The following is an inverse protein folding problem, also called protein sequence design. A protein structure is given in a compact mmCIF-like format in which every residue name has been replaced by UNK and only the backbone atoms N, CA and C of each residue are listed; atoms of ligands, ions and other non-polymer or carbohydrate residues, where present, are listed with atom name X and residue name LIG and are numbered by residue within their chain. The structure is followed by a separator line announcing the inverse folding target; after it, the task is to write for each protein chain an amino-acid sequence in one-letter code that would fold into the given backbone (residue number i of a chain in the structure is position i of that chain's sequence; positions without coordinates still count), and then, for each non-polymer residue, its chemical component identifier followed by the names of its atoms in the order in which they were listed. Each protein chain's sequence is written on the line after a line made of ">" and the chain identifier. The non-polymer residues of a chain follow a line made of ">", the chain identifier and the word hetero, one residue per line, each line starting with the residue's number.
data_IF_415006028351
#
_entry.id   IF_415006028351
#
_cell.length_a   1.000
_cell.length_b   1.000
_cell.length_c   1.000
_cell.angle_alpha   90.00
_cell.angle_beta   90.00
_cell.angle_gamma   90.00
#
_symmetry.space_group_name_H-M   'P 1'
#
loop_
_entity.id
_entity.type
_entity.pdbx_description
1 polymer ?
#
# COMPACT_ATOMS: atom_id res chain seq x y z
N UNK A 1 69.15 -4.33 58.64
CA UNK A 1 67.38 -4.12 58.48
C UNK A 1 66.96 -5.23 58.94
N UNK A 2 66.88 -4.81 60.50
CA UNK A 2 66.01 -3.95 60.59
C UNK A 2 64.51 -3.85 60.47
N UNK A 3 63.00 -4.03 61.11
CA UNK A 3 63.07 -4.59 62.17
C UNK A 3 61.26 -5.29 61.93
N UNK A 4 60.80 -6.01 62.29
CA UNK A 4 60.08 -6.67 63.79
C UNK A 4 58.68 -6.94 63.35
N UNK A 5 58.08 -7.66 64.40
CA UNK A 5 56.35 -8.27 64.12
C UNK A 5 55.55 -7.47 65.25
N UNK A 6 54.06 -8.05 65.15
CA UNK A 6 53.01 -8.47 66.04
C UNK A 6 51.63 -7.10 66.16
N UNK A 7 51.01 -7.09 66.55
CA UNK A 7 49.68 -7.49 66.79
C UNK A 7 48.42 -7.13 66.70
N UNK A 8 47.29 -8.07 66.80
CA UNK A 8 46.05 -7.28 67.55
C UNK A 8 44.77 -7.26 66.50
N UNK A 9 43.95 -8.19 67.04
CA UNK A 9 42.17 -7.79 66.61
C UNK A 9 41.03 -6.96 66.95
N UNK A 10 40.40 -6.63 66.60
CA UNK A 10 39.37 -6.43 67.27
C UNK A 10 38.38 -4.97 66.78
N UNK A 11 37.10 -5.34 66.19
CA UNK A 11 36.02 -4.15 66.08
C UNK A 11 35.14 -4.40 65.15
N UNK A 12 33.78 -5.28 65.81
CA UNK A 12 32.49 -5.53 64.98
C UNK A 12 31.57 -4.46 64.67
N UNK A 13 30.84 -4.17 63.28
CA UNK A 13 29.46 -3.15 63.49
C UNK A 13 29.33 -3.75 61.69
N UNK A 14 28.64 -4.18 61.26
CA UNK A 14 27.22 -3.89 61.58
C UNK A 14 26.76 -3.19 60.34
N UNK A 15 25.61 -3.14 59.73
CA UNK A 15 24.43 -3.02 58.99
C UNK A 15 25.26 -2.56 56.91
N UNK A 16 24.71 -2.60 56.03
CA UNK A 16 23.31 -3.24 55.65
C UNK A 16 23.19 -3.60 54.41
N UNK A 17 22.63 -5.20 54.19
CA UNK A 17 21.98 -5.61 52.49
C UNK A 17 21.38 -4.60 52.21
N UNK A 18 21.87 -3.48 51.44
CA UNK A 18 20.57 -2.73 50.70
C UNK A 18 20.26 -4.13 49.57
N UNK A 19 18.99 -4.05 49.51
CA UNK A 19 18.30 -4.89 48.24
C UNK A 19 17.72 -3.86 47.40
N UNK A 20 18.18 -4.43 46.10
CA UNK A 20 17.88 -3.16 45.49
C UNK A 20 16.44 -3.49 45.15
N UNK A 21 15.99 -2.06 44.54
CA UNK A 21 14.53 -1.70 44.45
C UNK A 21 13.98 -2.88 43.09
N UNK A 22 13.34 -3.75 43.91
CA UNK A 22 12.39 -4.07 42.33
C UNK A 22 11.62 -3.41 41.71
N UNK A 23 11.54 -2.85 40.74
CA UNK A 23 11.05 -2.67 39.44
C UNK A 23 9.31 -3.13 39.40
N UNK A 24 8.44 -2.45 39.63
CA UNK A 24 6.96 -3.01 39.15
C UNK A 24 6.62 -3.38 38.16
N UNK A 25 7.08 -4.70 37.66
CA UNK A 25 6.41 -5.49 36.10
C UNK A 25 4.87 -5.30 36.11
N UNK A 26 4.84 -4.30 36.02
CA UNK A 26 3.42 -3.55 35.45
C UNK A 26 3.21 -4.61 34.19
N UNK A 27 2.91 -5.87 33.73
CA UNK A 27 2.34 -6.32 32.67
C UNK A 27 1.25 -5.56 32.62
N UNK A 28 1.15 -4.84 31.28
CA UNK A 28 -0.23 -4.10 30.97
C UNK A 28 -0.80 -4.92 30.20
N UNK A 29 -1.90 -5.31 30.32
CA UNK A 29 -2.37 -6.51 29.61
C UNK A 29 -3.28 -5.90 28.85
N UNK A 30 -2.45 -5.43 27.70
CA UNK A 30 -3.41 -4.66 26.14
C UNK A 30 -4.53 -5.76 25.86
N UNK A 31 -5.73 -5.27 25.86
CA UNK A 31 -6.87 -5.88 25.34
C UNK A 31 -6.24 -6.63 23.65
N UNK A 32 -6.69 -7.47 23.40
CA UNK A 32 -6.35 -8.04 22.05
C UNK A 32 -6.96 -7.11 21.16
N UNK A 33 -5.73 -6.73 20.62
CA UNK A 33 -5.18 -5.62 19.55
C UNK A 33 -6.34 -6.33 18.28
N UNK A 34 -6.92 -5.41 17.41
CA UNK A 34 -7.42 -5.57 16.15
C UNK A 34 -6.30 -5.06 15.33
N UNK A 35 -5.39 -6.34 14.88
CA UNK A 35 -4.33 -6.21 13.89
C UNK A 35 -4.26 -5.50 12.32
N UNK A 36 -5.36 -6.07 11.84
CA UNK A 36 -5.65 -5.69 10.85
C UNK A 36 -6.62 -4.15 10.96
N UNK A 37 -7.71 -3.56 11.71
CA UNK A 37 -7.92 -2.40 11.64
C UNK A 37 -6.81 -1.29 11.63
N UNK A 38 -5.27 -2.09 12.13
CA UNK A 38 -4.49 -0.98 12.82
C UNK A 38 -3.57 -0.61 11.36
N UNK A 39 -3.06 -2.57 10.42
CA UNK A 39 -2.52 -2.09 9.34
C UNK A 39 -3.16 -1.59 8.05
N UNK A 40 -4.44 -1.26 8.61
CA UNK A 40 -5.29 -0.40 7.33
C UNK A 40 -5.50 0.91 8.05
N UNK A 41 -5.11 1.40 8.74
CA UNK A 41 -5.55 2.79 9.99
C UNK A 41 -5.52 3.94 8.52
N UNK A 42 -4.40 3.93 7.32
CA UNK A 42 -4.28 4.65 6.62
C UNK A 42 -5.02 4.97 5.63
N UNK A 43 -5.27 3.39 5.36
CA UNK A 43 -6.08 3.11 3.80
C UNK A 43 -7.72 3.48 4.10
N UNK A 44 -7.74 3.36 5.47
CA UNK A 44 -9.36 3.44 5.90
C UNK A 44 -10.17 5.04 5.95
N UNK A 45 -8.62 5.92 6.34
CA UNK A 45 -8.11 7.22 6.47
C UNK A 45 -8.58 7.99 5.25
N UNK A 46 -8.24 7.35 3.92
CA UNK A 46 -8.21 7.59 2.72
C UNK A 46 -9.28 7.60 1.60
N UNK A 47 -9.99 6.28 2.22
CA UNK A 47 -11.02 5.65 1.70
C UNK A 47 -12.72 6.71 2.11
N UNK A 48 -12.16 7.52 3.69
CA UNK A 48 -13.60 8.05 3.90
C UNK A 48 -13.43 9.50 3.62
N UNK A 49 -12.83 9.57 2.69
CA UNK A 49 -12.98 11.23 1.87
C UNK A 49 -13.69 10.70 0.24
N UNK A 50 -14.81 11.20 0.32
CA UNK A 50 -15.59 10.71 -0.76
C UNK A 50 -14.69 11.31 -2.33
N UNK A 51 -14.52 9.89 -2.94
CA UNK A 51 -14.33 10.25 -4.85
C UNK A 51 -15.15 10.48 -5.17
N UNK A 52 -15.10 10.62 -6.96
CA UNK A 52 -15.66 10.64 -8.07
C UNK A 52 -16.36 9.56 -8.30
N UNK A 53 -16.03 8.40 -7.61
CA UNK A 53 -16.11 6.67 -8.44
C UNK A 53 -16.40 6.45 -9.68
N UNK A 54 -15.51 7.45 -10.47
CA UNK A 54 -15.60 7.37 -11.73
C UNK A 54 -15.04 5.88 -12.37
N UNK A 55 -14.24 5.26 -11.52
CA UNK A 55 -13.68 4.43 -11.73
C UNK A 55 -14.84 3.13 -11.96
N UNK A 56 -15.87 2.94 -10.61
CA UNK A 56 -16.51 2.02 -10.92
C UNK A 56 -17.96 2.18 -12.14
N UNK A 57 -18.37 3.55 -12.65
CA UNK A 57 -19.02 3.53 -13.50
C UNK A 57 -18.35 3.46 -14.96
N UNK A 58 -17.00 3.32 -15.26
CA UNK A 58 -16.54 3.00 -16.37
C UNK A 58 -16.24 1.53 -15.80
N UNK A 59 -16.44 1.03 -14.96
CA UNK A 59 -16.61 -0.84 -15.07
C UNK A 59 -17.98 -1.00 -15.88
N UNK A 60 -18.81 -0.70 -14.84
CA UNK A 60 -20.32 -0.49 -15.37
C UNK A 60 -20.67 -0.25 -16.80
N UNK A 61 -20.63 0.64 -17.35
CA UNK A 61 -19.83 1.07 -19.07
C UNK A 61 -19.59 -0.03 -19.90
N UNK A 62 -18.26 -0.64 -18.99
CA UNK A 62 -17.41 -1.62 -20.01
C UNK A 62 -18.54 -3.11 -19.95
N UNK A 63 -18.82 -3.11 -19.13
CA UNK A 63 -19.78 -4.46 -19.01
C UNK A 63 -21.41 -4.14 -20.12
N UNK A 64 -22.27 -3.59 -20.41
CA UNK A 64 -22.45 -3.23 -21.87
C UNK A 64 -22.21 -4.40 -22.80
N UNK A 65 -20.83 -4.07 -23.08
CA UNK A 65 -20.39 -4.93 -23.92
C UNK A 65 -19.44 -6.18 -23.61
N UNK A 66 -18.93 -5.96 -22.80
CA UNK A 66 -18.05 -7.47 -22.21
C UNK A 66 -18.99 -7.96 -21.48
N UNK A 67 -19.97 -8.04 -20.97
CA UNK A 67 -21.80 -9.29 -20.40
C UNK A 67 -21.02 -9.75 -19.86
N UNK A 68 -19.70 -9.65 -18.60
CA UNK A 68 -19.22 -10.15 -17.45
C UNK A 68 -20.20 -10.47 -16.30
N UNK A 69 -20.68 -11.59 -15.38
CA UNK A 69 -21.29 -11.48 -14.58
C UNK A 69 -21.40 -10.45 -13.45
N UNK A 70 -22.26 -10.11 -12.66
CA UNK A 70 -22.40 -9.22 -11.91
C UNK A 70 -21.63 -8.96 -10.60
N UNK A 71 -21.41 -10.47 -10.30
CA UNK A 71 -20.47 -10.66 -9.05
C UNK A 71 -19.20 -10.64 -9.13
N UNK A 72 -18.49 -11.15 -10.21
CA UNK A 72 -17.68 -10.88 -10.87
C UNK A 72 -17.42 -9.11 -11.19
N UNK A 73 -17.81 -8.53 -11.81
CA UNK A 73 -17.66 -7.13 -12.25
C UNK A 73 -17.73 -6.59 -10.90
N UNK A 74 -18.60 -6.90 -10.07
CA UNK A 74 -18.33 -6.11 -8.17
C UNK A 74 -16.84 -6.33 -7.66
N UNK A 75 -16.25 -7.92 -7.82
CA UNK A 75 -15.17 -8.32 -7.58
C UNK A 75 -13.88 -7.39 -7.83
N UNK A 76 -14.17 -7.20 -9.38
CA UNK A 76 -12.95 -6.48 -10.17
C UNK A 76 -12.91 -5.12 -9.51
N UNK A 77 -14.20 -4.30 -9.98
CA UNK A 77 -14.51 -3.29 -9.33
C UNK A 77 -13.75 -2.64 -7.87
N UNK A 78 -14.14 -3.56 -7.11
CA UNK A 78 -13.57 -3.79 -5.55
C UNK A 78 -12.01 -3.56 -5.37
N UNK A 79 -11.26 -4.71 -6.52
CA UNK A 79 -10.08 -4.96 -6.88
C UNK A 79 -9.32 -3.64 -7.23
N UNK A 80 -9.96 -2.67 -8.33
CA UNK A 80 -9.59 -1.85 -9.25
C UNK A 80 -9.30 -0.70 -7.65
N UNK A 81 -10.64 -0.63 -7.43
CA UNK A 81 -10.82 0.64 -6.18
C UNK A 81 -9.45 0.36 -5.10
N UNK A 82 -9.34 -0.91 -4.48
CA UNK A 82 -8.55 -0.93 -3.75
C UNK A 82 -6.63 -0.59 -4.15
N UNK A 83 -6.09 -0.53 -5.38
CA UNK A 83 -5.37 -1.05 -5.91
C UNK A 83 -4.98 0.96 -6.19
N UNK A 84 -6.36 1.74 -6.95
CA UNK A 84 -6.17 3.04 -6.89
C UNK A 84 -5.66 3.95 -5.54
N UNK A 85 -6.52 3.71 -4.51
CA UNK A 85 -6.48 4.35 -3.04
C UNK A 85 -4.72 3.73 -2.52
N UNK A 86 -4.44 2.75 -2.74
CA UNK A 86 -2.98 2.20 -2.03
C UNK A 86 -2.29 3.07 -3.40
N UNK A 87 -2.25 3.27 -4.80
CA UNK A 87 -1.55 3.97 -5.25
C UNK A 87 -1.10 5.33 -5.05
N UNK A 88 -2.57 5.77 -4.49
CA UNK A 88 -2.58 7.72 -4.02
C UNK A 88 -1.92 7.36 -2.99
N UNK A 89 -1.95 6.35 -2.13
CA UNK A 89 -1.18 6.86 -0.56
C UNK A 89 0.81 7.03 -1.06
N UNK A 90 1.21 5.75 -1.79
CA UNK A 90 2.14 5.73 -2.48
C UNK A 90 2.56 6.99 -3.00
N UNK A 91 1.22 7.69 -4.20
CA UNK A 91 2.03 8.82 -4.90
C UNK A 91 2.11 9.94 -3.77
N UNK A 92 1.15 10.19 -3.22
CA UNK A 92 1.29 11.20 -2.11
C UNK A 92 2.45 11.51 -1.43
N UNK A 93 3.48 10.29 -0.88
CA UNK A 93 4.70 10.07 -0.43
C UNK A 93 5.30 10.33 -1.25
N UNK A 94 5.47 9.82 -2.48
CA UNK A 94 6.61 9.99 -3.28
C UNK A 94 6.61 11.65 -3.60
N UNK A 95 5.27 12.44 -3.83
CA UNK A 95 5.36 13.70 -4.53
C UNK A 95 5.40 14.72 -3.04
N UNK A 96 5.51 13.99 -2.01
CA UNK A 96 5.76 15.07 -0.11
C UNK A 96 4.42 15.45 -0.37
N UNK A 97 3.31 15.16 -0.92
CA UNK A 97 1.76 16.23 -0.90
C UNK A 97 1.30 16.57 0.28
N UNK A 98 0.94 17.53 1.01
CA UNK A 98 0.43 17.89 1.84
C UNK A 98 -0.89 17.74 2.05
N UNK A 99 -1.88 17.61 0.80
CA UNK A 99 -3.47 17.43 0.58
C UNK A 99 -3.65 16.66 0.33
N UNK A 100 -4.61 15.95 -0.05
CA UNK A 100 -5.28 14.94 -0.95
C UNK A 100 -6.79 15.01 -0.76
N UNK A 101 -7.44 15.57 -1.63
CA UNK A 101 -9.14 15.71 -1.45
C UNK A 101 -9.16 16.85 -0.36
N UNK A 102 -8.43 17.65 -0.10
CA UNK A 102 -8.44 19.08 0.92
C UNK A 102 -8.36 18.78 2.42
N UNK A 103 -7.90 17.52 2.73
CA UNK A 103 -7.86 17.02 4.00
C UNK A 103 -6.09 16.71 3.98
N UNK A 104 -4.89 16.59 5.18
CA UNK A 104 -3.74 16.14 5.14
C UNK A 104 -3.78 15.33 4.72
N UNK A 105 -2.80 14.78 3.86
CA UNK A 105 -2.60 12.93 3.19
C UNK A 105 -2.33 12.54 4.24
N UNK A 106 -2.35 11.05 3.82
CA UNK A 106 -2.40 10.18 5.26
C UNK A 106 -0.39 10.12 5.25
N UNK A 107 0.62 10.24 5.04
CA UNK A 107 1.58 9.78 5.79
C UNK A 107 2.01 11.12 6.48
N UNK A 108 1.27 12.25 6.67
CA UNK A 108 1.23 13.49 7.05
C UNK A 108 0.49 12.97 8.76
N UNK A 109 -0.66 12.16 8.47
CA UNK A 109 -1.42 11.89 10.30
C UNK A 109 -0.57 10.79 10.68
N UNK A 110 0.05 9.76 9.87
CA UNK A 110 0.05 8.31 10.46
C UNK A 110 1.22 8.11 9.93
N UNK A 111 2.34 9.00 9.75
CA UNK A 111 3.71 9.19 9.68
C UNK A 111 4.17 8.17 7.83
N UNK A 112 5.27 8.45 7.44
CA UNK A 112 5.52 7.69 6.44
C UNK A 112 5.65 5.97 6.07
N UNK A 113 6.27 5.74 7.02
CA UNK A 113 6.67 3.93 7.22
C UNK A 113 5.55 3.37 7.73
N UNK A 114 4.22 4.00 8.41
CA UNK A 114 3.54 2.76 8.32
C UNK A 114 2.03 3.03 7.35
N UNK A 115 2.41 4.17 6.85
CA UNK A 115 1.41 4.85 5.53
C UNK A 115 2.32 4.30 3.94
N UNK A 116 3.93 3.71 3.96
CA UNK A 116 4.11 3.20 2.97
C UNK A 116 3.92 1.74 3.32
N UNK A 117 3.99 1.21 4.59
CA UNK A 117 3.58 -0.47 4.84
C UNK A 117 2.06 -0.51 4.43
N UNK A 118 1.22 0.07 5.07
CA UNK A 118 -0.29 -0.12 4.40
C UNK A 118 -0.63 0.02 3.34
N UNK A 119 -0.29 0.90 2.27
CA UNK A 119 -0.11 0.97 0.56
C UNK A 119 0.34 -0.92 0.26
N UNK A 120 1.37 -0.82 0.83
CA UNK A 120 2.26 -2.17 -0.08
C UNK A 120 1.61 -3.42 0.35
N UNK A 121 0.98 -3.22 1.62
CA UNK A 121 0.27 -4.52 2.17
C UNK A 121 -1.40 -4.79 1.66
N UNK A 122 -2.06 -3.43 1.62
CA UNK A 122 -3.09 -3.37 0.21
C UNK A 122 -3.03 -3.79 -1.52
N UNK A 123 -1.27 -3.26 -1.71
CA UNK A 123 -1.09 -4.29 -2.96
C UNK A 123 -1.26 -6.19 -3.17
N UNK A 124 -1.22 -6.30 -2.07
CA UNK A 124 -1.00 -7.51 -1.97
C UNK A 124 -2.48 -8.14 -1.29
N UNK A 125 -3.26 -7.64 -0.54
CA UNK A 125 -4.63 -7.62 -1.14
C UNK A 125 -5.18 -7.60 -2.05
N UNK A 126 -4.83 -6.89 -2.65
CA UNK A 126 -5.24 -6.66 -4.28
C UNK A 126 -5.56 -8.22 -4.91
N UNK A 127 -3.79 -8.23 -4.60
CA UNK A 127 -3.45 -9.64 -5.69
C UNK A 127 -4.43 -11.09 -5.42
N UNK A 128 -4.72 -11.11 -3.82
CA UNK A 128 -5.14 -11.82 -3.18
C UNK A 128 -6.23 -12.32 -3.69
N UNK A 129 -7.16 -11.22 -3.45
CA UNK A 129 -8.52 -10.66 -4.21
C UNK A 129 -8.62 -11.17 -5.90
N UNK A 130 -7.56 -11.20 -6.26
CA UNK A 130 -7.66 -11.87 -8.20
C UNK A 130 -7.11 -13.01 -8.29
N UNK A 131 -6.15 -13.56 -7.19
CA UNK A 131 -6.35 -14.86 -7.37
C UNK A 131 -7.92 -15.76 -6.79
N UNK A 132 -8.19 -15.39 -5.78
CA UNK A 132 -9.48 -15.95 -5.51
C UNK A 132 -10.94 -15.50 -6.04
N UNK A 133 -10.57 -14.86 -7.44
CA UNK A 133 -11.31 -14.69 -9.09
C UNK A 133 -11.34 -16.35 -9.62
N UNK A 134 -10.55 -17.27 -9.33
CA UNK A 134 -9.85 -18.38 -9.87
C UNK A 134 -9.70 -18.65 -11.85
N UNK A 135 -9.32 -17.50 -12.13
CA UNK A 135 -9.30 -17.35 -13.73
C UNK A 135 -7.59 -17.31 -13.81
N UNK A 136 -6.64 -17.92 -14.31
CA UNK A 136 -5.55 -17.65 -14.63
C UNK A 136 -5.19 -16.42 -15.06
N UNK A 137 -5.50 -16.15 -16.05
CA UNK A 137 -4.80 -14.68 -16.95
C UNK A 137 -5.64 -13.51 -15.78
N UNK A 138 -6.51 -13.74 -14.69
CA UNK A 138 -6.20 -12.44 -14.13
C UNK A 138 -5.34 -11.98 -13.15
N UNK A 139 -4.10 -13.00 -12.92
CA UNK A 139 -2.88 -12.60 -12.23
C UNK A 139 -1.75 -12.15 -13.29
N UNK A 140 -1.50 -12.97 -14.60
CA UNK A 140 -0.96 -12.58 -15.77
C UNK A 140 -1.31 -10.57 -16.06
N UNK A 141 -2.41 -10.56 -16.31
CA UNK A 141 -3.24 -9.41 -16.22
C UNK A 141 -2.81 -8.26 -15.18
N UNK A 142 -2.75 -8.43 -13.53
CA UNK A 142 -2.70 -8.05 -12.46
C UNK A 142 -1.27 -7.54 -12.28
N UNK A 143 -0.34 -8.53 -12.93
CA UNK A 143 1.08 -8.55 -12.80
C UNK A 143 1.76 -7.49 -14.33
N UNK A 144 1.45 -7.88 -15.11
CA UNK A 144 1.57 -6.86 -16.23
C UNK A 144 1.21 -5.10 -16.01
N UNK A 145 0.16 -4.96 -15.94
CA UNK A 145 -0.58 -3.48 -15.44
C UNK A 145 0.20 -2.94 -14.39
N UNK A 146 0.18 -4.11 -12.87
CA UNK A 146 0.85 -3.14 -12.12
C UNK A 146 2.63 -3.03 -12.50
N UNK A 147 3.39 -3.57 -13.20
CA UNK A 147 4.72 -3.51 -13.71
C UNK A 147 4.52 -1.72 -14.63
N UNK A 148 3.78 -1.73 -15.60
CA UNK A 148 3.45 -1.07 -16.40
C UNK A 148 3.17 0.59 -15.43
N UNK A 149 2.29 0.04 -14.46
CA UNK A 149 1.81 1.69 -14.00
C UNK A 149 3.19 2.08 -13.05
N UNK A 150 4.25 1.25 -12.51
CA UNK A 150 5.52 1.57 -11.91
C UNK A 150 6.18 2.37 -12.94
N UNK A 151 6.35 1.42 -13.83
CA UNK A 151 7.14 1.75 -14.57
C UNK A 151 7.21 3.12 -15.23
N UNK A 152 5.51 3.69 -15.62
CA UNK A 152 5.43 5.02 -15.87
C UNK A 152 5.69 6.06 -14.45
N UNK A 153 5.09 5.54 -13.25
CA UNK A 153 5.48 6.30 -12.31
C UNK A 153 7.26 6.72 -11.78
N UNK A 154 7.60 5.35 -12.08
CA UNK A 154 9.00 5.46 -12.21
C UNK A 154 10.00 6.51 -12.92
N UNK A 155 9.04 6.53 -14.16
CA UNK A 155 10.34 7.40 -15.39
C UNK A 155 9.12 8.93 -15.04
N UNK A 156 8.47 9.48 -14.03
CA UNK A 156 7.79 10.74 -14.09
C UNK A 156 8.45 11.12 -12.87
N UNK A 157 8.73 10.40 -11.84
CA UNK A 157 9.54 10.41 -10.59
C UNK A 157 11.19 11.18 -11.43
N UNK A 158 11.67 10.27 -12.29
CA UNK A 158 12.88 10.29 -12.95
C UNK A 158 13.10 11.72 -13.16
N UNK A 159 12.59 12.04 -14.53
CA UNK A 159 12.50 13.27 -14.78
C UNK A 159 12.06 14.34 -14.24
N UNK A 160 11.17 14.49 -12.89
CA UNK A 160 11.22 15.06 -11.94
C UNK A 160 12.63 15.75 -11.14
N UNK A 161 13.18 14.66 -11.05
CA UNK A 161 13.81 14.34 -9.30
C UNK A 161 15.70 15.03 -10.69
N UNK A 162 15.36 14.64 -11.53
CA UNK A 162 16.73 14.65 -12.14
C UNK A 162 16.63 15.63 -13.13
N UNK A 163 15.61 16.72 -12.96
CA UNK A 163 15.25 18.09 -14.00
C UNK A 163 15.44 17.87 -15.04
N UNK A 164 15.30 16.92 -15.75
CA UNK A 164 14.70 16.43 -17.98
C UNK A 164 13.84 16.34 -18.07
N UNK A 165 13.53 17.12 -18.89
CA UNK A 165 12.04 17.68 -19.41
C UNK A 165 12.06 16.35 -20.49
N UNK A 166 10.39 15.66 -20.76
CA UNK A 166 10.44 14.38 -21.67
C UNK A 166 10.10 15.31 -23.07
N UNK A 167 10.35 14.74 -23.86
CA UNK A 167 9.19 14.92 -25.50
C UNK A 167 8.13 14.99 -24.60
N UNK A 168 6.89 15.27 -25.72
CA UNK A 168 5.69 15.20 -26.04
C UNK A 168 5.40 13.70 -25.97
N UNK A 169 6.11 13.01 -27.04
CA UNK A 169 5.81 11.05 -27.38
C UNK A 169 6.34 10.59 -25.74
N UNK A 170 7.09 11.15 -25.34
CA UNK A 170 7.56 10.40 -24.23
C UNK A 170 6.76 9.93 -22.64
N UNK A 171 6.02 11.97 -22.94
CA UNK A 171 5.37 11.99 -21.85
C UNK A 171 3.98 11.27 -21.72
N UNK A 172 3.25 11.01 -23.22
CA UNK A 172 2.24 10.36 -23.69
C UNK A 172 2.39 8.84 -23.20
N UNK A 173 3.60 8.49 -23.54
CA UNK A 173 3.67 7.04 -23.01
C UNK A 173 3.68 6.98 -21.44
N UNK A 174 3.91 7.96 -20.98
CA UNK A 174 4.01 7.74 -19.39
C UNK A 174 3.05 8.26 -19.13
N UNK A 175 2.06 8.61 -19.30
CA UNK A 175 0.78 9.24 -18.59
C UNK A 175 -0.24 7.86 -19.00
N UNK A 176 -0.34 7.44 -20.45
CA UNK A 176 -0.76 6.03 -20.45
C UNK A 176 -0.28 4.97 -20.11
N UNK A 177 1.15 4.75 -19.06
CA UNK A 177 1.49 3.57 -18.69
C UNK A 177 0.87 4.11 -16.58
N UNK A 178 1.49 5.02 -16.48
CA UNK A 178 0.89 5.69 -15.31
C UNK A 178 -1.13 5.87 -14.98
N UNK A 179 -1.79 6.81 -15.60
CA UNK A 179 -2.71 6.53 -15.59
C UNK A 179 -3.57 5.45 -16.38
N UNK A 180 -3.36 5.03 -17.33
CA UNK A 180 -3.98 4.23 -17.88
C UNK A 180 -3.78 2.87 -17.57
N UNK A 181 -2.46 2.59 -16.62
CA UNK A 181 -2.15 0.97 -16.17
C UNK A 181 -3.78 0.77 -15.31
N UNK A 182 -3.83 1.61 -14.76
CA UNK A 182 -5.60 0.81 -13.71
C UNK A 182 -6.76 0.48 -14.25
N UNK A 183 -6.91 1.25 -15.17
CA UNK A 183 -8.47 1.58 -16.51
C UNK A 183 -7.81 -0.13 -16.93
N UNK A 184 -6.61 -0.14 -17.90
CA UNK A 184 -6.55 -1.33 -18.80
C UNK A 184 -6.42 -2.65 -17.35
N UNK A 185 -6.40 -2.59 -16.67
CA UNK A 185 -6.31 -3.38 -15.21
C UNK A 185 -7.86 -3.90 -15.16
N UNK A 186 -8.89 -2.81 -15.29
CA UNK A 186 -10.15 -3.04 -14.86
C UNK A 186 -10.80 -3.90 -16.20
N UNK A 187 -10.11 -3.29 -17.04
CA UNK A 187 -10.65 -3.77 -18.67
C UNK A 187 -10.41 -5.08 -18.91
N UNK A 188 -9.31 -5.37 -18.60
CA UNK A 188 -8.91 -6.63 -18.92
C UNK A 188 -8.84 -7.71 -17.98
N UNK A 189 -9.24 -7.26 -16.77
CA UNK A 189 -9.77 -8.14 -16.00
C UNK A 189 -11.44 -8.98 -16.25
N UNK A 190 -12.35 -7.48 -16.67
CA UNK A 190 -13.59 -8.10 -17.10
C UNK A 190 -13.14 -8.77 -18.34
N UNK A 191 -12.55 -8.72 -19.35
CA UNK A 191 -12.01 -9.30 -20.96
C UNK A 191 -11.90 -10.83 -20.27
N UNK A 192 -11.05 -11.40 -19.00
CA UNK A 192 -10.94 -12.50 -18.89
C UNK A 192 -11.91 -12.96 -18.62
N UNK A 193 -12.82 -13.00 -17.87
CA UNK A 193 -14.29 -13.34 -17.54
C UNK A 193 -15.15 -13.40 -18.73
N UNK A 194 -15.05 -12.51 -20.01
CA UNK A 194 -16.18 -12.24 -20.83
C UNK A 194 -16.90 -13.31 -21.67
N UNK A 195 -17.64 -13.72 -22.06
CA UNK A 195 -18.22 -15.12 -22.88
C UNK A 195 -18.45 -14.24 -24.50
N UNK A 196 -18.13 -13.07 -24.32
CA UNK A 196 -18.56 -12.12 -25.78
C UNK A 196 -17.69 -12.58 -27.07
N UNK A 197 -17.99 -13.03 -28.24
CA UNK A 197 -17.19 -12.95 -29.30
C UNK A 197 -16.70 -11.60 -29.80
N UNK A 198 -16.64 -10.54 -29.10
CA UNK A 198 -15.55 -9.21 -28.93
C UNK A 198 -14.75 -9.36 -27.71
N UNK A 199 -14.55 -10.23 -26.85
CA UNK A 199 -13.65 -10.57 -25.59
C UNK A 199 -12.19 -10.61 -26.15
N UNK A 200 -12.07 -11.29 -27.68
CA UNK A 200 -10.62 -10.89 -28.20
C UNK A 200 -10.18 -10.00 -28.97
N UNK A 201 -11.01 -8.94 -28.62
CA UNK A 201 -10.19 -8.02 -29.55
C UNK A 201 -9.48 -7.00 -28.71
N UNK A 202 -8.10 -6.85 -29.00
CA UNK A 202 -7.30 -6.42 -28.40
C UNK A 202 -7.15 -4.71 -28.24
N UNK A 203 -7.86 -4.60 -26.94
CA UNK A 203 -7.65 -3.04 -26.64
C UNK A 203 -6.75 -2.70 -26.49
N UNK A 204 -5.26 -3.16 -25.99
CA UNK A 204 -4.16 -2.38 -25.65
C UNK A 204 -3.71 -1.36 -26.79
N UNK A 205 -4.09 -1.58 -27.17
CA UNK A 205 -4.15 -0.88 -29.06
C UNK A 205 -4.96 0.89 -29.03
N UNK A 206 -5.90 0.46 -27.62
CA UNK A 206 -6.66 1.58 -27.53
C UNK A 206 -6.20 3.11 -26.75
N UNK A 207 -4.93 2.88 -26.29
CA UNK A 207 -4.51 3.24 -25.55
C UNK A 207 -3.10 4.16 -26.01
#
# INVERSE_FOLDING_TARGET
>A
MMTEREEELSGGKGENIMAEPSSPSTSVSMAPYNEEKVLLQAYSYIVSVPGKDMRKKLTLAFNIWLKVEAEVCSKVAEIVTLLHNASLLVDDIEDDSRLRRGVPSAHRVFGLASTLNTANYVYFIGLDKCLKLGEPKAIQVFSEQLLELHRGQGMEIFWRDSLVCPTEQEYEIMVKRKTGGLFGLAVRLMQAFSRSTKANEDYSTLT
#
